data_IF_441732441596
#
_entry.id   IF_441732441596
#
_cell.length_a   1.000
_cell.length_b   1.000
_cell.length_c   1.000
_cell.angle_alpha   90.00
_cell.angle_beta   90.00
_cell.angle_gamma   90.00
#
_symmetry.space_group_name_H-M   'P 1'
#
loop_
_entity.id
_entity.type
_entity.pdbx_description
1 polymer ?
#
# COMPACT_ATOMS: atom_id res chain seq x y z
N UNK A 1 0.60 -7.26 14.32
CA UNK A 1 1.43 -6.15 14.08
C UNK A 1 2.27 -5.55 14.06
N UNK A 2 2.34 -4.55 13.42
CA UNK A 2 3.43 -4.03 12.78
C UNK A 2 3.91 -2.89 13.06
N UNK A 3 5.29 -2.57 12.73
CA UNK A 3 5.63 -0.84 12.31
C UNK A 3 7.09 -0.78 11.09
N UNK A 4 6.61 0.20 10.62
CA UNK A 4 7.75 1.04 9.85
C UNK A 4 9.20 1.52 10.75
N UNK A 5 10.05 1.59 9.91
CA UNK A 5 11.40 2.24 10.43
C UNK A 5 11.07 4.12 10.34
N UNK A 6 10.68 4.64 9.10
CA UNK A 6 10.23 5.74 9.04
C UNK A 6 9.26 6.41 7.95
N UNK A 7 8.05 6.80 7.58
CA UNK A 7 7.42 7.19 6.97
C UNK A 7 8.34 8.06 5.70
N UNK A 8 8.41 7.64 4.49
CA UNK A 8 9.17 8.54 3.36
C UNK A 8 10.42 9.09 3.36
N UNK A 9 11.54 7.84 4.04
CA UNK A 9 12.86 8.45 4.64
C UNK A 9 13.36 9.10 3.59
N UNK A 10 12.83 9.30 2.04
CA UNK A 10 13.60 9.75 1.41
C UNK A 10 13.26 11.45 1.26
N UNK A 11 12.02 11.67 1.43
CA UNK A 11 11.04 12.91 1.24
C UNK A 11 11.99 14.15 2.25
N UNK A 12 13.05 13.36 3.55
CA UNK A 12 13.34 14.42 4.06
C UNK A 12 14.67 15.13 3.57
N UNK A 13 15.32 14.53 2.59
CA UNK A 13 16.37 15.07 1.99
C UNK A 13 16.15 16.06 1.32
N UNK A 14 14.93 16.77 0.71
CA UNK A 14 14.68 18.30 0.45
C UNK A 14 14.80 18.99 1.67
N UNK A 15 15.91 20.28 1.53
CA UNK A 15 15.66 20.52 2.87
C UNK A 15 14.44 21.73 3.07
N UNK A 16 13.68 21.68 1.98
CA UNK A 16 12.50 22.21 2.00
C UNK A 16 11.24 21.95 1.81
N UNK A 17 11.36 20.27 2.85
CA UNK A 17 9.86 19.57 2.50
C UNK A 17 9.03 19.67 3.75
N UNK A 18 7.85 19.86 3.25
CA UNK A 18 7.00 21.00 3.89
C UNK A 18 6.24 20.57 5.04
N UNK A 19 6.71 19.54 5.62
CA UNK A 19 5.89 18.80 6.75
C UNK A 19 6.69 17.96 7.50
N UNK A 20 6.53 17.18 8.41
CA UNK A 20 7.02 16.02 9.39
C UNK A 20 7.99 15.29 8.06
N UNK A 21 8.99 15.42 9.00
CA UNK A 21 9.62 14.01 7.96
C UNK A 21 11.47 13.72 8.42
N UNK A 22 11.64 12.64 8.82
CA UNK A 22 13.22 12.19 9.11
C UNK A 22 14.27 11.75 8.24
N UNK A 23 15.57 12.25 7.56
CA UNK A 23 15.95 11.86 6.64
C UNK A 23 16.94 10.39 6.50
N UNK A 24 16.66 8.98 6.07
CA UNK A 24 17.37 8.43 6.16
C UNK A 24 17.61 7.97 4.89
N UNK A 25 18.60 7.61 4.48
CA UNK A 25 19.35 6.35 3.26
C UNK A 25 19.12 5.07 3.69
N UNK A 26 19.14 4.34 2.62
CA UNK A 26 19.40 2.89 2.97
C UNK A 26 20.54 2.35 3.77
N UNK A 27 21.39 2.77 3.71
CA UNK A 27 22.63 2.67 4.37
C UNK A 27 22.49 3.44 5.77
N UNK A 28 21.78 4.63 6.28
CA UNK A 28 21.66 4.77 7.59
C UNK A 28 20.33 3.87 8.19
N UNK A 29 19.25 3.63 7.46
CA UNK A 29 18.43 2.96 7.70
C UNK A 29 18.45 1.58 8.34
N UNK A 30 19.71 0.97 7.64
CA UNK A 30 20.39 -0.10 7.75
C UNK A 30 21.00 -0.43 9.22
N UNK A 31 22.56 0.78 9.22
CA UNK A 31 22.83 0.86 10.77
C UNK A 31 22.11 0.92 11.58
N UNK A 32 20.74 1.79 11.83
CA UNK A 32 20.00 2.29 12.59
C UNK A 32 19.07 1.00 12.85
N UNK A 33 18.17 -0.18 11.98
CA UNK A 33 17.99 -0.94 12.49
C UNK A 33 18.72 -2.20 13.20
N UNK A 34 20.00 -2.40 12.58
CA UNK A 34 21.31 -3.29 13.09
C UNK A 34 22.05 -2.81 14.27
N UNK A 35 22.28 -1.90 14.70
CA UNK A 35 23.09 -1.05 15.86
C UNK A 35 22.06 -0.64 16.62
N UNK A 36 20.40 -0.04 16.28
CA UNK A 36 19.48 0.77 17.41
C UNK A 36 18.62 -0.01 17.63
N UNK A 37 17.38 0.11 16.65
CA UNK A 37 15.90 -0.49 16.92
C UNK A 37 15.93 -2.03 16.54
N UNK A 38 16.62 -2.72 15.81
CA UNK A 38 16.40 -4.15 16.28
C UNK A 38 16.27 -4.64 17.42
N UNK A 39 18.07 -4.54 18.07
CA UNK A 39 18.25 -4.73 19.16
C UNK A 39 17.49 -4.22 20.21
N UNK A 40 17.15 -3.04 20.25
CA UNK A 40 16.24 -2.09 21.02
C UNK A 40 14.97 -3.15 21.35
N UNK A 41 14.12 -3.37 19.98
CA UNK A 41 12.79 -4.41 20.15
C UNK A 41 12.92 -5.30 20.82
N UNK A 42 13.76 -6.03 20.11
CA UNK A 42 14.13 -7.15 20.87
C UNK A 42 14.96 -7.66 22.16
N UNK A 43 15.73 -6.61 22.42
CA UNK A 43 15.79 -6.43 24.41
C UNK A 43 14.05 -6.18 24.83
N UNK A 44 13.33 -5.81 24.78
CA UNK A 44 12.50 -5.58 25.09
C UNK A 44 10.83 -6.28 24.68
N UNK A 45 11.46 -7.43 23.86
CA UNK A 45 10.51 -8.37 23.98
C UNK A 45 9.73 -8.18 22.91
N UNK A 46 9.86 -7.77 22.05
CA UNK A 46 8.90 -7.37 20.97
C UNK A 46 10.14 -8.30 19.89
N UNK A 47 10.30 -8.82 19.44
CA UNK A 47 11.09 -9.81 18.27
C UNK A 47 9.77 -9.72 17.23
N UNK A 48 10.52 -10.54 15.83
CA UNK A 48 9.97 -11.16 14.96
C UNK A 48 8.90 -11.81 14.99
N UNK A 49 8.25 -12.69 16.20
CA UNK A 49 7.51 -13.66 16.53
C UNK A 49 6.24 -12.84 17.24
N UNK A 50 6.81 -11.65 17.49
CA UNK A 50 5.89 -10.29 17.99
C UNK A 50 5.13 -9.25 17.04
N UNK A 51 6.32 -8.34 16.70
CA UNK A 51 6.04 -7.17 16.00
C UNK A 51 7.13 -7.25 14.86
N UNK A 52 6.31 -7.04 13.56
CA UNK A 52 7.18 -6.93 12.51
C UNK A 52 7.09 -6.08 11.87
N UNK A 53 8.71 -5.42 12.54
CA UNK A 53 9.48 -4.37 11.41
C UNK A 53 9.87 -4.23 10.27
N UNK A 54 9.38 -3.39 9.22
CA UNK A 54 8.99 -3.13 7.89
C UNK A 54 10.24 -1.72 7.71
N UNK A 55 10.81 -2.42 6.32
CA UNK A 55 11.75 -1.06 6.45
C UNK A 55 11.06 -0.36 4.98
N UNK A 56 11.97 0.50 4.24
CA UNK A 56 11.41 1.39 2.90
C UNK A 56 10.16 2.54 2.84
N UNK A 57 9.26 2.19 3.28
CA UNK A 57 8.11 2.83 3.99
C UNK A 57 7.79 4.07 2.79
N UNK A 58 8.10 3.86 1.51
CA UNK A 58 8.25 4.83 0.30
C UNK A 58 7.89 4.45 -0.81
N UNK A 59 7.98 5.42 -2.15
CA UNK A 59 7.40 5.20 -3.21
C UNK A 59 8.20 4.23 -4.14
N UNK A 60 8.02 3.35 -5.24
CA UNK A 60 8.60 2.16 -5.62
C UNK A 60 9.80 2.54 -6.38
N UNK A 61 9.76 4.04 -6.90
CA UNK A 61 11.07 4.47 -7.54
C UNK A 61 12.75 4.39 -6.78
N UNK A 62 12.44 4.44 -5.34
CA UNK A 62 13.69 4.90 -4.51
C UNK A 62 14.02 3.17 -4.34
N UNK A 63 13.02 1.96 -4.65
CA UNK A 63 13.38 0.55 -3.96
C UNK A 63 14.92 0.45 -4.26
N UNK A 64 15.69 0.56 -5.53
CA UNK A 64 16.56 0.16 -5.69
C UNK A 64 17.77 0.79 -5.16
N UNK A 65 17.94 2.03 -4.38
CA UNK A 65 18.70 2.98 -3.96
C UNK A 65 18.54 2.42 -2.40
N UNK A 66 17.52 2.20 -1.94
CA UNK A 66 17.09 2.21 -0.11
C UNK A 66 16.80 0.77 0.25
N UNK A 67 16.70 -0.62 -0.49
CA UNK A 67 16.07 -1.57 0.14
C UNK A 67 17.70 -2.68 0.25
N UNK A 68 18.12 -2.82 -0.87
CA UNK A 68 19.63 -3.33 -1.27
C UNK A 68 20.24 -3.61 0.21
N UNK A 69 20.84 -2.17 0.12
CA UNK A 69 21.77 -1.59 1.33
C UNK A 69 21.68 -2.55 2.84
N UNK A 70 19.84 -2.90 3.22
CA UNK A 70 19.44 -2.57 4.56
C UNK A 70 19.27 -4.55 4.13
N UNK A 71 18.68 -5.37 3.24
CA UNK A 71 18.33 -6.61 3.28
C UNK A 71 19.61 -7.42 2.90
N UNK A 72 20.70 -6.91 2.21
CA UNK A 72 21.67 -7.59 2.15
C UNK A 72 22.81 -7.86 2.75
N UNK A 73 22.48 -6.93 4.34
CA UNK A 73 23.13 -6.64 5.51
C UNK A 73 22.79 -7.89 6.34
N UNK A 74 22.96 -8.86 6.79
CA UNK A 74 22.45 -10.18 7.60
C UNK A 74 21.97 -9.49 8.77
N UNK A 75 22.71 -8.58 9.45
CA UNK A 75 22.76 -8.38 11.13
C UNK A 75 21.74 -6.82 10.68
N UNK A 76 21.24 -6.66 9.69
CA UNK A 76 20.13 -5.88 9.81
C UNK A 76 18.67 -6.55 9.46
N UNK A 77 18.89 -7.68 8.56
CA UNK A 77 17.84 -8.32 7.95
C UNK A 77 16.99 -9.46 8.79
N UNK A 78 17.96 -10.01 9.44
CA UNK A 78 17.39 -10.46 10.52
C UNK A 78 16.60 -10.17 12.10
N UNK A 79 16.46 -8.43 11.47
CA UNK A 79 15.18 -8.65 11.77
C UNK A 79 14.25 -7.13 11.38
N UNK A 80 14.18 -7.46 10.10
CA UNK A 80 13.31 -6.76 8.97
C UNK A 80 12.52 -8.15 8.66
N UNK A 81 11.00 -7.94 8.70
CA UNK A 81 9.88 -9.10 8.46
C UNK A 81 9.61 -8.71 6.84
N UNK A 82 9.52 -7.58 6.38
CA UNK A 82 8.48 -7.04 5.08
C UNK A 82 9.06 -5.96 4.81
N UNK A 83 8.83 -4.85 3.61
CA UNK A 83 9.33 -4.45 2.72
C UNK A 83 7.99 -3.66 2.70
N UNK A 84 7.60 -2.12 3.28
CA UNK A 84 6.46 -1.42 2.73
C UNK A 84 7.12 -0.27 2.05
N UNK A 85 5.44 -0.28 0.84
CA UNK A 85 5.18 0.84 -0.21
C UNK A 85 4.32 2.11 -0.47
N UNK A 86 5.12 2.54 -0.53
CA UNK A 86 3.70 3.71 -1.09
C UNK A 86 3.26 3.81 -2.33
N UNK A 87 2.09 4.36 -2.91
CA UNK A 87 1.40 3.84 -4.19
C UNK A 87 1.60 5.22 -4.98
N UNK A 88 2.43 6.24 -4.56
CA UNK A 88 2.32 7.61 -5.49
C UNK A 88 3.08 8.10 -6.69
N UNK A 89 3.33 6.84 -7.17
CA UNK A 89 4.40 7.05 -8.21
C UNK A 89 3.75 6.83 -9.27
N UNK A 90 2.97 8.02 -10.03
CA UNK A 90 1.96 8.63 -11.08
C UNK A 90 3.39 7.90 -12.50
N UNK A 91 3.00 6.95 -13.49
CA UNK A 91 1.44 7.87 -14.47
C UNK A 91 0.10 7.24 -14.36
N UNK A 92 -0.69 8.31 -13.32
CA UNK A 92 -1.92 8.40 -12.95
C UNK A 92 -2.32 6.76 -11.90
N UNK A 93 -1.25 6.75 -11.25
CA UNK A 93 -1.32 6.12 -10.00
C UNK A 93 -1.28 4.78 -9.52
N UNK A 94 -1.40 3.85 -10.56
CA UNK A 94 -1.01 2.64 -10.13
C UNK A 94 0.84 2.31 -10.61
N UNK A 95 1.99 3.39 -10.93
CA UNK A 95 2.62 3.17 -12.02
C UNK A 95 4.07 2.25 -11.43
N UNK A 96 4.36 1.32 -11.38
CA UNK A 96 5.23 0.28 -11.00
C UNK A 96 5.23 -0.29 -12.79
N UNK A 97 6.36 -0.59 -13.38
CA UNK A 97 6.75 -1.88 -14.36
C UNK A 97 5.95 -3.28 -14.17
N UNK A 98 5.09 -3.52 -14.97
CA UNK A 98 4.70 -5.14 -14.89
C UNK A 98 5.82 -5.87 -14.54
N UNK A 99 5.34 -7.09 -13.36
CA UNK A 99 6.78 -7.73 -12.95
C UNK A 99 7.39 -6.77 -11.53
N UNK A 100 7.22 -5.91 -11.45
CA UNK A 100 8.49 -5.20 -10.78
C UNK A 100 7.89 -5.95 -8.79
N UNK A 101 6.99 -5.78 -8.63
CA UNK A 101 6.47 -6.42 -7.24
C UNK A 101 7.00 -7.98 -7.04
N UNK A 102 7.06 -8.72 -8.23
CA UNK A 102 7.65 -10.27 -8.73
C UNK A 102 8.36 -10.13 -8.25
N UNK A 103 8.92 -9.76 -9.24
CA UNK A 103 10.41 -9.07 -9.47
C UNK A 103 11.07 -9.05 -7.51
N UNK A 104 10.78 -8.33 -7.18
CA UNK A 104 11.36 -8.00 -5.69
C UNK A 104 10.84 -9.33 -4.81
N UNK A 105 9.77 -9.66 -4.88
CA UNK A 105 9.78 -11.07 -3.88
C UNK A 105 10.01 -11.97 -4.48
N UNK A 106 10.56 -12.28 -5.58
CA UNK A 106 11.72 -13.40 -6.40
C UNK A 106 13.27 -12.90 -5.48
N UNK A 107 13.66 -11.91 -5.48
CA UNK A 107 14.81 -11.38 -4.61
C UNK A 107 14.73 -11.45 -3.09
N UNK A 108 13.43 -11.30 -2.50
CA UNK A 108 13.54 -11.03 -0.79
C UNK A 108 12.50 -12.37 -0.63
N UNK A 109 12.67 -13.66 -0.99
CA UNK A 109 11.54 -14.53 -0.48
C UNK A 109 10.81 -14.45 0.88
N UNK A 110 11.79 -14.32 1.64
CA UNK A 110 11.79 -14.54 3.15
C UNK A 110 11.04 -12.81 3.95
N UNK A 111 10.58 -12.47 2.93
CA UNK A 111 10.25 -10.79 3.16
C UNK A 111 8.79 -10.78 2.92
N UNK A 112 7.92 -10.52 3.39
CA UNK A 112 6.62 -9.75 2.95
C UNK A 112 6.53 -8.71 2.50
N UNK A 113 5.81 -8.48 1.57
CA UNK A 113 5.08 -6.87 0.45
C UNK A 113 4.21 -6.48 1.02
N UNK A 114 4.14 -4.83 1.96
CA UNK A 114 2.97 -4.41 2.08
C UNK A 114 3.04 -3.00 1.60
N UNK A 115 1.27 -2.94 0.83
CA UNK A 115 1.45 -1.68 -0.13
C UNK A 115 0.75 -0.59 1.92
N UNK A 116 1.33 -0.21 2.32
CA UNK A 116 1.35 0.82 3.71
C UNK A 116 0.51 1.93 3.49
N UNK A 117 0.60 2.58 2.54
CA UNK A 117 -0.23 3.58 2.26
C UNK A 117 -0.78 4.00 0.28
N UNK A 118 -1.83 4.50 -0.02
CA UNK A 118 -2.10 4.74 -0.68
C UNK A 118 -3.55 6.23 -0.97
N UNK A 119 -2.93 6.99 -1.90
CA UNK A 119 -4.40 8.00 -1.61
C UNK A 119 -4.73 8.58 -2.65
N UNK A 120 -5.79 9.08 -2.87
CA UNK A 120 -6.31 9.61 -3.84
C UNK A 120 -5.71 11.47 -4.25
N UNK A 121 -4.59 11.60 -4.64
CA UNK A 121 -3.63 13.07 -4.36
C UNK A 121 -4.35 14.12 -5.27
N UNK A 122 -5.87 13.66 -5.63
CA UNK A 122 -6.97 14.94 -6.50
C UNK A 122 -7.64 15.60 -4.81
N UNK A 123 -8.36 16.78 -5.69
CA UNK A 123 -9.68 17.59 -4.12
C UNK A 123 -10.66 16.68 -3.73
N UNK A 124 -11.29 17.15 -3.15
CA UNK A 124 -12.96 16.34 -2.99
C UNK A 124 -13.78 16.24 -3.68
N UNK A 125 -13.49 15.26 -4.77
CA UNK A 125 -15.00 15.41 -5.94
C UNK A 125 -15.63 14.10 -5.53
N UNK A 126 -17.23 14.39 -5.05
CA UNK A 126 -17.73 13.57 -4.19
C UNK A 126 -18.81 12.80 -5.55
N UNK A 127 -18.27 10.90 -5.23
CA UNK A 127 -18.61 10.53 -6.23
C UNK A 127 -17.62 10.35 -7.48
N UNK A 128 -16.96 10.71 -7.62
CA UNK A 128 -15.76 10.61 -8.48
C UNK A 128 -15.68 9.07 -8.62
N UNK A 129 -16.09 8.38 -9.57
CA UNK A 129 -15.93 6.75 -10.17
C UNK A 129 -14.71 6.50 -10.34
N UNK A 130 -14.02 7.09 -11.38
CA UNK A 130 -12.65 6.59 -11.64
C UNK A 130 -11.46 6.97 -10.52
N UNK A 131 -12.08 7.72 -9.45
CA UNK A 131 -11.00 7.30 -8.04
C UNK A 131 -11.10 6.35 -7.46
N UNK A 132 -12.46 5.23 -8.02
CA UNK A 132 -12.74 4.07 -6.70
C UNK A 132 -12.17 2.99 -7.85
N UNK A 133 -12.23 2.96 -9.25
CA UNK A 133 -11.52 2.27 -10.36
C UNK A 133 -10.03 2.32 -10.03
N UNK A 134 -9.45 3.21 -9.65
CA UNK A 134 -7.68 2.87 -9.47
C UNK A 134 -7.40 2.53 -8.17
N UNK A 135 -8.41 2.70 -7.29
CA UNK A 135 -7.74 1.44 -5.99
C UNK A 135 -8.35 0.02 -6.08
N UNK A 136 -9.48 -0.02 -6.81
CA UNK A 136 -9.79 -1.43 -6.84
C UNK A 136 -8.66 -2.38 -8.13
N UNK A 137 -8.35 -1.06 -8.81
CA UNK A 137 -7.06 -1.97 -9.91
C UNK A 137 -5.78 -1.99 -9.56
N UNK A 138 -5.88 -1.13 -8.26
CA UNK A 138 -4.53 -1.13 -7.81
C UNK A 138 -4.27 -2.45 -6.55
N UNK A 139 -5.44 -2.29 -5.89
CA UNK A 139 -5.31 -3.96 -4.99
C UNK A 139 -5.39 -5.06 -5.97
N UNK A 140 -6.28 -5.05 -6.82
CA UNK A 140 -6.47 -6.56 -7.47
C UNK A 140 -4.36 -6.76 -8.11
N UNK A 141 -4.11 -5.71 -8.69
CA UNK A 141 -2.64 -5.68 -9.42
C UNK A 141 -1.90 -6.01 -8.13
N UNK A 142 -1.61 -5.24 -7.28
CA UNK A 142 -0.69 -5.72 -5.82
C UNK A 142 -1.03 -7.27 -5.15
N UNK A 143 -2.40 -7.24 -4.98
CA UNK A 143 -2.55 -9.15 -4.76
C UNK A 143 -2.11 -9.62 -5.64
N UNK A 144 -2.37 -9.62 -6.93
CA UNK A 144 -1.90 -10.84 -7.87
C UNK A 144 -0.32 -10.64 -8.01
N UNK A 145 0.41 -9.93 -7.19
CA UNK A 145 1.91 -9.73 -7.69
C UNK A 145 2.48 -9.68 -6.04
N UNK A 146 2.13 -10.38 -5.09
CA UNK A 146 2.80 -11.11 -3.96
C UNK A 146 2.73 -9.93 -2.40
N UNK A 147 1.88 -8.96 -3.01
CA UNK A 147 1.48 -7.86 -2.00
C UNK A 147 0.44 -8.51 -0.89
N UNK A 148 0.94 -8.94 0.56
CA UNK A 148 -0.03 -8.93 1.62
C UNK A 148 -0.75 -8.36 1.86
N UNK A 149 -1.27 -6.95 1.81
CA UNK A 149 -2.22 -5.99 2.07
C UNK A 149 -2.03 -5.16 1.82
N UNK A 150 -2.96 -4.12 1.99
CA UNK A 150 -3.41 -2.83 0.70
C UNK A 150 -3.87 -1.78 2.11
N UNK A 151 -3.03 0.06 2.26
CA UNK A 151 -3.72 0.37 2.92
C UNK A 151 -3.98 1.56 3.17
N UNK A 152 -5.14 2.27 2.82
CA UNK A 152 -5.24 3.68 2.17
C UNK A 152 -5.20 4.63 3.46
N UNK A 153 -4.46 5.64 3.58
CA UNK A 153 -4.57 6.81 3.89
C UNK A 153 -5.17 7.48 5.08
N UNK A 154 -6.17 8.25 4.77
CA UNK A 154 -7.03 9.05 6.01
C UNK A 154 -8.12 8.00 5.43
N UNK A 155 -8.96 7.62 6.99
CA UNK A 155 -10.04 7.13 7.12
C UNK A 155 -11.18 7.70 6.99
N UNK A 156 -10.93 9.11 7.16
CA UNK A 156 -12.02 10.10 6.69
C UNK A 156 -11.35 11.88 6.73
N UNK A 157 -11.72 12.42 5.73
CA UNK A 157 -11.38 13.88 5.77
C UNK A 157 -12.70 14.58 5.46
N UNK A 158 -12.37 15.84 6.00
CA UNK A 158 -13.76 17.59 5.58
C UNK A 158 -13.59 17.22 4.05
N UNK A 159 -14.90 18.45 3.98
CA UNK A 159 -15.12 18.50 2.49
C UNK A 159 -13.79 19.29 1.53
N UNK A 160 -13.07 19.61 2.39
CA UNK A 160 -11.82 20.17 2.12
C UNK A 160 -10.58 19.40 1.85
N UNK A 161 -10.79 18.37 2.31
CA UNK A 161 -9.51 17.19 2.03
C UNK A 161 -8.59 17.63 3.27
N UNK A 162 -8.90 17.74 4.19
CA UNK A 162 -8.61 18.48 5.86
C UNK A 162 -8.99 17.43 7.07
N UNK A 163 -8.80 18.28 8.36
CA UNK A 163 -7.49 19.09 8.47
C UNK A 163 -6.44 18.64 8.18
N UNK A 164 -5.33 19.48 7.75
CA UNK A 164 -3.77 19.48 7.46
C UNK A 164 -3.48 20.86 8.26
N UNK A 165 -2.19 20.82 8.47
CA UNK A 165 -1.45 22.15 9.23
C UNK A 165 -0.47 22.68 8.29
N UNK A 166 -0.38 22.20 7.34
CA UNK A 166 0.51 22.17 6.03
C UNK A 166 -0.27 23.39 5.07
N UNK A 167 0.37 24.03 4.23
CA UNK A 167 -0.20 24.72 3.22
C UNK A 167 -0.56 24.18 1.93
N UNK A 168 -0.25 22.91 2.15
CA UNK A 168 -0.50 21.90 0.79
C UNK A 168 -1.70 22.05 0.37
N UNK A 169 -2.43 21.43 -0.73
CA UNK A 169 -3.50 21.17 -1.77
C UNK A 169 -4.44 19.96 -0.40
N UNK A 170 -5.85 19.92 -0.21
CA UNK A 170 -6.71 18.94 0.18
C UNK A 170 -6.37 17.76 -0.89
N UNK A 171 -6.97 16.90 -0.04
CA UNK A 171 -7.29 15.21 -0.70
C UNK A 171 -8.66 14.78 -0.55
N UNK A 172 -9.02 13.96 -1.76
CA UNK A 172 -10.27 13.23 -1.63
C UNK A 172 -9.89 12.15 -0.14
N UNK A 173 -10.69 11.78 0.51
CA UNK A 173 -10.79 10.60 1.73
C UNK A 173 -11.63 9.48 0.77
N UNK A 174 -11.78 8.82 1.08
CA UNK A 174 -12.55 7.38 0.69
C UNK A 174 -14.08 7.36 1.90
N UNK A 175 -13.92 8.14 2.67
CA UNK A 175 -14.93 9.29 3.63
C UNK A 175 -14.74 10.63 3.50
N UNK A 176 -15.76 11.42 3.33
CA UNK A 176 -16.13 12.58 3.54
C UNK A 176 -16.77 13.17 4.26
N UNK A 177 -16.57 13.77 5.52
CA UNK A 177 -17.52 14.41 6.15
C UNK A 177 -17.81 15.79 6.16
N UNK A 178 -19.08 15.75 6.18
CA UNK A 178 -19.90 17.72 6.14
C UNK A 178 -20.04 17.51 7.85
N UNK A 179 -19.44 18.38 8.79
CA UNK A 179 -19.89 18.72 10.02
C UNK A 179 -21.18 19.83 9.95
N UNK A 180 -21.11 20.81 8.92
CA UNK A 180 -22.49 21.78 9.11
C UNK A 180 -23.44 20.88 8.53
N UNK A 181 -23.79 19.99 7.92
CA UNK A 181 -24.75 18.88 7.63
C UNK A 181 -25.01 17.61 8.20
N UNK A 182 -24.06 17.10 9.71
CA UNK A 182 -23.93 16.43 10.07
C UNK A 182 -23.83 14.85 9.14
N UNK A 183 -23.27 15.41 8.50
CA UNK A 183 -23.30 14.32 7.18
C UNK A 183 -21.80 13.28 6.39
N UNK A 184 -22.22 12.03 6.15
CA UNK A 184 -20.98 11.25 6.08
C UNK A 184 -21.39 10.67 4.43
N UNK A 185 -20.42 11.15 3.19
CA UNK A 185 -20.33 10.79 1.99
C UNK A 185 -19.40 9.65 1.75
N UNK A 186 -19.79 8.22 1.70
CA UNK A 186 -19.11 7.38 1.39
C UNK A 186 -18.71 7.50 -0.28
N UNK A 187 -17.35 7.62 -0.46
CA UNK A 187 -16.60 7.63 -2.18
C UNK A 187 -16.93 6.29 -2.66
N UNK A 188 -17.05 6.49 -3.92
CA UNK A 188 -16.83 5.42 -4.55
C UNK A 188 -15.81 4.15 -4.01
N UNK A 189 -14.16 4.90 -3.95
CA UNK A 189 -13.48 4.39 -3.90
C UNK A 189 -13.53 3.49 -2.09
N UNK A 190 -14.66 3.94 -1.33
CA UNK A 190 -15.29 3.01 -0.03
C UNK A 190 -15.10 1.63 -0.20
N UNK A 191 -16.40 2.17 -1.60
CA UNK A 191 -16.87 0.92 -1.44
C UNK A 191 -15.97 -0.17 -2.27
N UNK A 192 -15.11 0.83 -2.93
CA UNK A 192 -14.43 -0.47 -4.10
C UNK A 192 -13.43 -0.97 -2.87
N UNK A 193 -12.38 -0.52 -2.07
CA UNK A 193 -11.86 -1.22 -0.55
C UNK A 193 -12.80 -2.02 0.16
N UNK A 194 -14.53 -2.33 0.42
CA UNK A 194 -15.23 -2.74 0.55
C UNK A 194 -15.31 -4.43 -0.13
N UNK A 195 -15.02 -4.20 -1.79
CA UNK A 195 -14.83 -5.53 -2.61
C UNK A 195 -13.62 -6.40 -2.22
N UNK A 196 -12.80 -5.49 -1.40
CA UNK A 196 -11.95 -7.01 -0.68
C UNK A 196 -12.07 -7.05 0.72
N UNK A 197 -11.64 -5.93 1.46
CA UNK A 197 -11.80 -5.50 2.91
C UNK A 197 -13.09 -6.87 3.75
N UNK A 198 -14.16 -6.75 2.72
CA UNK A 198 -15.46 -7.07 3.57
C UNK A 198 -15.17 -8.72 3.12
N UNK A 199 -14.71 -9.27 2.08
CA UNK A 199 -14.80 -10.60 1.69
C UNK A 199 -13.66 -11.60 1.51
N UNK A 200 -12.43 -10.67 1.48
CA UNK A 200 -11.12 -11.53 1.67
C UNK A 200 -10.88 -10.95 3.02
N UNK A 201 -11.44 -12.05 3.91
CA UNK A 201 -10.38 -12.17 5.69
C UNK A 201 -9.02 -12.15 5.91
N UNK A 202 -8.71 -11.69 7.10
CA UNK A 202 -7.00 -12.21 7.06
C UNK A 202 -6.91 -13.72 7.21
N UNK A 203 -5.53 -14.68 6.68
CA UNK A 203 -5.15 -15.80 6.28
C UNK A 203 -5.87 -15.91 5.04
N UNK A 204 -6.66 -15.51 3.96
CA UNK A 204 -6.74 -15.33 2.70
C UNK A 204 -5.93 -16.11 1.94
N UNK A 205 -5.41 -16.61 1.01
CA UNK A 205 -4.54 -17.39 0.34
C UNK A 205 -5.38 -16.96 -1.50
N UNK A 206 -4.19 -16.11 -2.09
CA UNK A 206 -4.23 -16.21 -3.38
C UNK A 206 -4.03 -17.44 -4.20
N UNK A 207 -4.97 -17.14 -5.04
CA UNK A 207 -4.66 -19.18 -5.67
C UNK A 207 -5.00 -18.57 -7.12
N UNK A 208 -4.49 -19.41 -8.21
CA UNK A 208 -4.00 -18.98 -9.53
C UNK A 208 -5.13 -19.34 -10.09
N UNK A 209 -5.52 -18.31 -11.32
CA UNK A 209 -6.67 -18.47 -12.22
C UNK A 209 -5.74 -17.99 -13.86
N UNK A 210 -7.06 -18.21 -15.04
CA UNK A 210 -6.77 -17.99 -16.03
C UNK A 210 -8.23 -17.36 -16.56
N UNK A 211 -7.61 -16.16 -17.38
CA UNK A 211 -8.77 -15.38 -18.00
C UNK A 211 -8.74 -16.17 -19.50
N UNK A 212 -9.85 -16.07 -20.05
CA UNK A 212 -9.65 -16.52 -21.71
C UNK A 212 -9.43 -15.26 -22.32
N UNK A 213 -8.65 -15.31 -22.88
CA UNK A 213 -7.54 -14.03 -24.16
C UNK A 213 -8.88 -13.63 -25.52
N UNK A 214 -9.32 -14.07 -25.49
CA UNK A 214 -11.18 -13.99 -26.12
C UNK A 214 -12.16 -13.11 -26.30
N UNK A 215 -11.67 -13.04 -24.49
CA UNK A 215 -12.92 -12.28 -23.64
C UNK A 215 -11.88 -10.91 -23.62
N UNK A 216 -12.96 -9.82 -23.91
CA UNK A 216 -12.17 -8.14 -23.62
C UNK A 216 -12.16 -7.93 -21.91
N UNK A 217 -10.33 -7.40 -22.23
CA UNK A 217 -9.58 -7.25 -21.15
C UNK A 217 -10.49 -6.65 -19.50
N UNK A 218 -10.40 -7.42 -18.49
CA UNK A 218 -11.12 -7.54 -17.30
C UNK A 218 -9.92 -8.22 -16.43
N UNK A 219 -9.86 -7.04 -15.36
CA UNK A 219 -8.70 -7.39 -14.19
C UNK A 219 -9.31 -8.39 -13.03
N UNK A 220 -8.43 -9.79 -12.58
CA UNK A 220 -9.44 -10.21 -11.75
C UNK A 220 -8.27 -10.81 -10.48
N UNK A 221 -9.31 -10.98 -9.70
CA UNK A 221 -8.24 -11.60 -7.95
C UNK A 221 -8.89 -12.56 -7.82
N UNK A 222 -8.42 -14.04 -7.26
CA UNK A 222 -9.19 -14.65 -6.99
C UNK A 222 -8.48 -15.46 -5.57
N UNK A 223 -8.67 -15.61 -4.65
CA UNK A 223 -8.44 -16.06 -3.42
C UNK A 223 -9.19 -16.99 -2.78
N UNK A 224 -8.66 -17.90 -1.48
CA UNK A 224 -9.06 -19.20 -1.23
C UNK A 224 -9.32 -18.77 0.29
N UNK A 225 -10.36 -18.25 0.93
CA UNK A 225 -10.52 -18.32 2.34
C UNK A 225 -10.44 -19.17 3.23
N UNK A 226 -10.02 -19.27 4.76
CA UNK A 226 -9.81 -20.09 5.29
C UNK A 226 -11.26 -20.98 5.81
N UNK A 227 -11.99 -20.55 5.55
CA UNK A 227 -13.11 -20.93 5.70
C UNK A 227 -13.43 -22.27 4.09
N UNK A 228 -12.65 -22.63 3.47
CA UNK A 228 -12.33 -23.22 1.88
C UNK A 228 -13.13 -22.56 1.13
N UNK A 229 -13.93 -20.80 1.13
CA UNK A 229 -14.58 -20.11 0.39
C UNK A 229 -13.50 -19.65 -0.90
N UNK A 230 -14.60 -19.74 -2.06
CA UNK A 230 -13.75 -18.94 -3.65
C UNK A 230 -14.31 -17.87 -3.23
N UNK A 231 -13.16 -16.48 -3.09
CA UNK A 231 -13.66 -15.23 -3.59
C UNK A 231 -12.98 -14.74 -4.88
N UNK A 232 -13.84 -14.39 -5.95
CA UNK A 232 -13.57 -13.78 -7.12
C UNK A 232 -13.85 -12.19 -6.99
N UNK A 233 -12.91 -11.35 -7.15
CA UNK A 233 -13.11 -9.88 -7.43
C UNK A 233 -12.79 -9.58 -8.86
N UNK A 234 -13.71 -9.27 -9.67
CA UNK A 234 -13.51 -8.81 -11.10
C UNK A 234 -13.95 -6.91 -11.09
N UNK A 235 -12.97 -6.52 -12.19
CA UNK A 235 -13.34 -5.10 -12.48
C UNK A 235 -13.07 -5.21 -14.04
N UNK A 236 -14.39 -4.45 -14.19
CA UNK A 236 -14.97 -4.14 -15.81
C UNK A 236 -14.54 -2.11 -15.91
N UNK A 237 -13.23 -1.80 -16.03
CA UNK A 237 -12.90 -0.62 -16.50
C UNK A 237 -13.67 -0.04 -17.57
N UNK A 238 -13.98 -0.67 -18.61
CA UNK A 238 -14.61 -0.59 -20.08
C UNK A 238 -15.70 -0.12 -19.93
N UNK A 239 -16.50 0.93 -20.72
CA UNK A 239 -17.91 1.62 -21.03
C UNK A 239 -18.76 0.18 -21.36
N UNK A 240 -18.05 -0.69 -21.57
CA UNK A 240 -19.16 -1.61 -22.29
C UNK A 240 -19.43 -3.24 -21.47
N UNK A 241 -20.21 -3.53 -21.41
CA UNK A 241 -20.50 -4.64 -20.70
C UNK A 241 -19.50 -6.04 -21.30
N UNK A 242 -19.19 -6.88 -20.30
CA UNK A 242 -18.56 -8.00 -20.98
C UNK A 242 -19.43 -9.31 -20.95
N UNK A 243 -19.65 -10.00 -22.15
CA UNK A 243 -19.99 -11.23 -21.76
C UNK A 243 -19.14 -12.60 -21.50
N UNK A 244 -19.55 -12.79 -20.66
CA UNK A 244 -19.08 -14.07 -20.09
C UNK A 244 -19.52 -15.54 -20.85
#
# INVERSE_FOLDING_TARGET
MGVTVENEPIEGQDPNYSFNCLNLTGPTERDFVKLNLGPTLAKAGYGKDKLNLMVFDENLNGFQKFVPPILEDREAAKYVSGIAYHWYNNKEMGGYPDGFLSEIQHNYTDMFLLNSEACHLERVVLGQWSAGEKYAFDIIRALNNFVRGWVDWNIALDMNGGPRWNEKKGYGGTLNIDPAKGEAYKQPSFYMIGHFSKFIPPESVRIGHTVDKSVPSFTVLTVQRPDNQTVLVALNARADDIVL
#
